data_IF_728465351506
#
_entry.id   IF_728465351506
#
_cell.length_a   1.000
_cell.length_b   1.000
_cell.length_c   1.000
_cell.angle_alpha   90.00
_cell.angle_beta   90.00
_cell.angle_gamma   90.00
#
_symmetry.space_group_name_H-M   'P 1'
#
loop_
_entity.id
_entity.type
_entity.pdbx_description
1 polymer ?
#
# COMPACT_ATOMS: atom_id res chain seq x y z
N UNK A 1 31.10 -74.24 -21.66
CA UNK A 1 30.50 -73.50 -20.37
C UNK A 1 31.04 -73.27 -19.00
N UNK A 2 31.80 -71.67 -19.40
CA UNK A 2 31.64 -70.56 -19.48
C UNK A 2 32.87 -69.63 -19.18
N UNK A 3 33.28 -68.95 -19.84
CA UNK A 3 34.20 -68.05 -19.44
C UNK A 3 33.68 -66.80 -20.36
N UNK A 4 33.03 -66.08 -19.03
CA UNK A 4 32.54 -64.82 -19.29
C UNK A 4 33.94 -63.52 -19.41
N UNK A 5 33.86 -63.23 -20.80
CA UNK A 5 34.98 -62.13 -20.75
C UNK A 5 34.18 -60.85 -21.14
N UNK A 6 33.36 -59.88 -20.44
CA UNK A 6 33.40 -58.65 -20.47
C UNK A 6 33.06 -57.78 -21.65
N UNK A 7 31.83 -57.62 -22.38
CA UNK A 7 31.87 -56.61 -23.47
C UNK A 7 32.25 -55.29 -23.03
N UNK A 8 33.15 -54.94 -23.15
CA UNK A 8 33.66 -53.16 -22.94
C UNK A 8 32.84 -52.52 -23.74
N UNK A 9 31.70 -51.79 -22.81
CA UNK A 9 30.91 -50.66 -23.27
C UNK A 9 31.01 -49.78 -24.37
N UNK A 10 30.11 -49.48 -25.38
CA UNK A 10 30.08 -48.16 -25.99
C UNK A 10 30.48 -47.33 -24.73
N UNK A 11 31.49 -46.78 -25.71
CA UNK A 11 32.13 -44.99 -25.37
C UNK A 11 31.80 -44.29 -25.66
N UNK A 12 31.52 -43.28 -24.88
CA UNK A 12 30.53 -42.09 -25.42
C UNK A 12 31.38 -41.29 -25.95
N UNK A 13 31.02 -40.05 -26.47
CA UNK A 13 32.48 -39.35 -26.84
C UNK A 13 33.09 -38.23 -25.85
N UNK A 14 32.42 -37.96 -25.25
CA UNK A 14 33.17 -37.80 -23.93
C UNK A 14 34.29 -38.71 -23.38
N UNK A 15 33.94 -39.90 -23.15
CA UNK A 15 34.95 -40.66 -22.95
C UNK A 15 36.41 -40.77 -23.82
N UNK A 16 36.07 -40.52 -24.80
CA UNK A 16 37.27 -40.80 -26.12
C UNK A 16 38.18 -39.28 -25.68
N UNK A 17 37.83 -38.25 -25.33
CA UNK A 17 38.77 -37.46 -25.30
C UNK A 17 39.32 -37.34 -24.13
N UNK A 18 39.13 -37.88 -23.09
CA UNK A 18 40.32 -38.28 -22.03
C UNK A 18 40.76 -39.45 -21.94
N UNK A 19 41.06 -40.00 -23.25
CA UNK A 19 41.67 -40.99 -23.61
C UNK A 19 43.47 -40.37 -24.35
N UNK A 20 44.64 -40.97 -24.05
CA UNK A 20 46.12 -40.62 -24.08
C UNK A 20 46.24 -40.93 -25.68
N UNK A 21 47.05 -40.06 -25.73
CA UNK A 21 47.58 -39.82 -27.69
C UNK A 21 48.28 -41.14 -28.18
N UNK A 22 48.81 -41.90 -27.37
CA UNK A 22 49.27 -42.86 -27.54
C UNK A 22 48.08 -44.84 -27.82
N UNK A 23 47.01 -44.05 -27.24
CA UNK A 23 45.97 -45.06 -27.18
C UNK A 23 44.65 -45.35 -27.64
N UNK A 24 44.55 -43.93 -28.53
CA UNK A 24 44.09 -43.58 -29.77
C UNK A 24 44.57 -44.10 -30.79
N UNK A 25 46.17 -44.36 -30.57
CA UNK A 25 47.02 -44.34 -32.17
C UNK A 25 46.77 -45.86 -32.04
N UNK A 26 46.66 -46.60 -31.07
CA UNK A 26 46.53 -48.09 -31.51
C UNK A 26 45.15 -48.95 -31.50
N UNK A 27 44.15 -48.09 -31.33
CA UNK A 27 42.40 -48.55 -31.60
C UNK A 27 42.42 -48.25 -32.74
N UNK A 28 42.98 -47.66 -33.89
CA UNK A 28 42.93 -47.07 -35.20
C UNK A 28 43.75 -48.11 -36.24
N UNK A 29 44.50 -49.27 -35.80
CA UNK A 29 45.47 -49.76 -36.34
C UNK A 29 44.87 -50.76 -36.70
N UNK A 30 44.09 -51.36 -36.08
CA UNK A 30 42.99 -52.67 -36.45
C UNK A 30 41.81 -52.83 -38.12
N UNK A 31 41.94 -53.25 -38.52
CA UNK A 31 41.24 -53.52 -39.97
C UNK A 31 39.60 -53.32 -40.03
N UNK A 32 39.09 -52.69 -39.31
CA UNK A 32 37.70 -52.58 -39.30
C UNK A 32 37.56 -51.30 -37.89
N UNK A 33 37.88 -50.14 -39.37
CA UNK A 33 37.68 -49.07 -38.61
C UNK A 33 35.99 -48.31 -38.63
N UNK A 34 35.15 -47.35 -37.63
CA UNK A 34 33.89 -47.17 -37.46
C UNK A 34 34.30 -45.54 -38.48
N UNK A 35 33.25 -45.33 -38.85
CA UNK A 35 32.94 -44.02 -39.69
C UNK A 35 33.38 -42.25 -39.32
N UNK A 36 33.30 -42.61 -37.76
CA UNK A 36 34.16 -41.67 -36.95
C UNK A 36 35.77 -41.18 -37.27
N UNK A 37 35.97 -42.30 -37.86
CA UNK A 37 38.16 -42.15 -37.95
C UNK A 37 38.13 -41.86 -39.58
N UNK A 38 36.98 -41.70 -40.04
CA UNK A 38 37.12 -40.63 -41.12
C UNK A 38 37.52 -39.54 -41.38
N UNK A 39 36.47 -38.78 -40.64
CA UNK A 39 36.85 -37.66 -40.19
C UNK A 39 37.70 -37.03 -39.15
N UNK A 40 38.71 -37.55 -38.50
CA UNK A 40 40.18 -37.52 -38.11
C UNK A 40 41.10 -38.01 -39.11
N UNK A 41 40.91 -38.96 -39.63
CA UNK A 41 41.99 -38.68 -40.92
C UNK A 41 41.93 -37.35 -41.94
N UNK A 42 40.60 -37.13 -42.31
CA UNK A 42 40.52 -36.03 -43.16
C UNK A 42 41.36 -34.62 -42.53
N UNK A 43 41.52 -34.09 -41.32
CA UNK A 43 42.07 -33.50 -40.63
C UNK A 43 43.61 -33.45 -40.27
N UNK A 44 44.50 -34.17 -40.74
CA UNK A 44 46.08 -34.47 -40.70
C UNK A 44 46.68 -34.65 -41.85
N UNK A 45 45.78 -34.05 -42.65
CA UNK A 45 46.74 -33.33 -43.86
C UNK A 45 46.77 -31.93 -44.24
N UNK A 46 47.32 -31.21 -43.57
CA UNK A 46 47.95 -30.40 -43.50
C UNK A 46 49.22 -30.20 -43.75
N UNK A 47 50.42 -29.72 -44.40
CA UNK A 47 51.31 -29.68 -44.78
C UNK A 47 52.35 -28.27 -43.85
N UNK A 48 52.44 -28.35 -42.90
CA UNK A 48 53.66 -27.77 -42.00
C UNK A 48 53.37 -27.65 -40.45
N UNK A 49 53.98 -28.00 -39.57
CA UNK A 49 54.65 -27.85 -39.00
C UNK A 49 54.06 -26.70 -37.89
N UNK A 50 54.33 -25.23 -38.73
CA UNK A 50 53.99 -24.21 -38.35
C UNK A 50 52.54 -23.94 -38.18
N UNK A 51 51.52 -24.78 -38.99
CA UNK A 51 49.89 -24.73 -38.77
C UNK A 51 49.74 -25.18 -37.91
N UNK A 52 50.11 -26.29 -37.39
CA UNK A 52 49.74 -27.05 -35.97
C UNK A 52 50.00 -25.92 -34.86
N UNK A 53 51.15 -25.35 -34.83
CA UNK A 53 51.48 -24.38 -33.39
C UNK A 53 50.93 -23.27 -34.14
N UNK A 54 50.55 -22.75 -34.91
CA UNK A 54 49.48 -21.70 -35.25
C UNK A 54 47.93 -22.01 -34.53
N UNK A 55 47.58 -23.46 -34.82
CA UNK A 55 46.26 -23.81 -34.61
C UNK A 55 46.34 -23.84 -32.75
N UNK A 56 47.73 -24.42 -32.35
CA UNK A 56 47.83 -24.43 -31.05
C UNK A 56 47.44 -22.82 -29.92
N UNK A 57 48.48 -22.34 -30.62
CA UNK A 57 48.10 -20.62 -30.09
C UNK A 57 47.11 -20.04 -30.14
N UNK A 58 46.19 -20.42 -30.94
CA UNK A 58 44.82 -19.50 -31.57
C UNK A 58 44.28 -19.61 -30.44
N UNK A 59 43.66 -21.78 -30.17
CA UNK A 59 43.19 -22.11 -29.31
C UNK A 59 43.52 -21.39 -27.50
N UNK A 60 45.08 -20.94 -27.75
CA UNK A 60 45.36 -20.44 -26.51
C UNK A 60 44.72 -19.34 -26.42
N UNK A 61 44.71 -18.37 -27.19
CA UNK A 61 44.75 -16.90 -27.39
C UNK A 61 42.78 -17.12 -27.11
N UNK A 62 41.75 -18.54 -27.88
CA UNK A 62 40.67 -18.28 -27.57
C UNK A 62 39.94 -18.86 -26.12
N UNK A 63 41.13 -19.12 -25.40
CA UNK A 63 40.51 -20.23 -24.29
C UNK A 63 40.91 -18.70 -23.07
N UNK A 64 41.88 -17.45 -23.07
CA UNK A 64 42.19 -16.52 -22.72
C UNK A 64 41.42 -15.42 -22.79
N UNK A 65 40.52 -15.10 -24.06
CA UNK A 65 39.68 -14.22 -24.70
C UNK A 65 38.13 -14.82 -23.72
N UNK A 66 38.23 -16.31 -23.74
CA UNK A 66 36.65 -16.68 -23.38
C UNK A 66 36.59 -16.56 -21.51
N UNK A 67 37.45 -16.10 -20.98
CA UNK A 67 38.11 -16.44 -19.14
C UNK A 67 37.92 -14.93 -18.81
N UNK A 68 38.40 -14.03 -19.94
CA UNK A 68 37.90 -12.91 -19.72
C UNK A 68 36.76 -12.49 -19.63
N UNK A 69 36.17 -12.59 -20.68
CA UNK A 69 34.81 -12.18 -21.03
C UNK A 69 33.57 -12.92 -20.31
N UNK A 70 34.35 -13.92 -19.60
CA UNK A 70 33.31 -14.21 -18.27
C UNK A 70 33.50 -14.04 -17.45
N UNK A 71 34.77 -13.63 -17.10
CA UNK A 71 35.06 -12.11 -15.57
C UNK A 71 34.38 -11.15 -15.67
N UNK A 72 34.06 -10.44 -17.21
CA UNK A 72 33.46 -9.06 -17.30
C UNK A 72 32.04 -9.71 -16.80
N UNK A 73 31.78 -10.58 -17.38
CA UNK A 73 30.01 -10.91 -17.42
C UNK A 73 29.81 -11.13 -15.99
N UNK A 74 30.54 -11.60 -15.53
CA UNK A 74 30.46 -11.61 -13.75
C UNK A 74 30.34 -10.33 -13.05
N UNK A 75 31.55 -9.61 -13.58
CA UNK A 75 31.86 -8.18 -12.96
C UNK A 75 30.11 -7.20 -13.18
N UNK A 76 29.77 -7.63 -14.23
CA UNK A 76 28.44 -6.76 -14.81
C UNK A 76 27.39 -6.98 -14.05
N UNK A 77 27.13 -8.69 -13.83
CA UNK A 77 26.16 -8.99 -13.04
C UNK A 77 26.10 -8.79 -11.50
N UNK A 78 27.25 -8.54 -10.83
CA UNK A 78 27.42 -8.14 -9.46
C UNK A 78 26.91 -6.69 -9.20
N UNK A 79 27.83 -5.31 -10.53
CA UNK A 79 27.68 -3.84 -10.26
C UNK A 79 26.00 -3.89 -11.21
N UNK A 80 25.35 -4.72 -11.43
CA UNK A 80 23.50 -5.00 -11.76
C UNK A 80 22.64 -5.06 -10.62
N UNK A 81 23.56 -6.10 -10.01
CA UNK A 81 22.40 -6.77 -8.64
C UNK A 81 22.97 -5.63 -7.20
N UNK A 82 23.80 -4.78 -7.17
CA UNK A 82 24.49 -3.73 -6.55
C UNK A 82 23.58 -2.32 -7.10
N UNK A 83 23.48 -2.03 -8.27
CA UNK A 83 23.00 -1.08 -8.70
C UNK A 83 21.08 -1.41 -8.29
N UNK A 84 20.83 -2.94 -8.56
CA UNK A 84 19.33 -2.76 -8.27
C UNK A 84 19.07 -2.68 -6.78
N UNK A 85 20.18 -3.35 -5.99
CA UNK A 85 19.70 -2.96 -4.47
C UNK A 85 20.05 -1.80 -3.80
N UNK A 86 20.66 -0.73 -4.62
CA UNK A 86 20.70 0.56 -4.57
C UNK A 86 19.15 1.49 -4.76
N UNK A 87 18.81 0.99 -5.81
CA UNK A 87 17.50 1.62 -5.82
C UNK A 87 16.60 1.28 -5.40
N UNK A 88 16.10 -0.39 -4.49
CA UNK A 88 15.08 -1.01 -3.63
C UNK A 88 15.19 -0.15 -2.45
N UNK A 89 16.61 0.42 -2.31
CA UNK A 89 16.66 0.66 -0.81
C UNK A 89 16.20 2.28 -1.17
N UNK A 90 16.62 2.84 -1.98
CA UNK A 90 15.88 4.21 -2.03
C UNK A 90 14.62 4.59 -2.35
N UNK A 91 14.03 3.26 -3.06
CA UNK A 91 12.38 3.65 -2.67
C UNK A 91 11.98 2.69 -2.12
N UNK A 92 12.04 2.11 -0.89
CA UNK A 92 11.97 1.97 0.50
C UNK A 92 11.96 3.13 1.43
N UNK A 93 13.42 4.13 1.17
CA UNK A 93 13.18 5.65 1.84
C UNK A 93 12.39 6.10 1.39
N UNK A 94 11.75 6.52 0.13
CA UNK A 94 11.19 7.62 -0.54
C UNK A 94 9.68 7.19 -0.06
N UNK A 95 9.34 5.33 0.09
CA UNK A 95 8.47 5.25 0.56
C UNK A 95 7.93 5.72 1.47
N UNK A 96 9.26 5.42 2.75
CA UNK A 96 8.52 5.95 4.00
C UNK A 96 8.90 7.13 4.63
N UNK A 97 9.52 7.94 4.27
CA UNK A 97 9.21 9.36 3.84
C UNK A 97 7.64 9.92 3.05
N UNK A 98 7.18 9.46 2.82
CA UNK A 98 6.17 9.68 2.16
C UNK A 98 5.06 9.13 2.93
N UNK A 99 5.30 8.28 3.73
CA UNK A 99 4.15 7.76 4.91
C UNK A 99 4.57 8.55 6.30
N UNK A 100 5.82 8.81 6.24
CA UNK A 100 6.16 9.81 7.55
C UNK A 100 5.23 11.43 7.49
N UNK A 101 5.62 11.33 6.39
CA UNK A 101 4.75 12.97 5.81
C UNK A 101 3.50 13.39 5.61
N UNK A 102 2.76 12.32 5.62
CA UNK A 102 1.33 11.90 5.60
C UNK A 102 0.67 11.41 7.11
N UNK A 103 1.71 10.85 7.77
CA UNK A 103 1.33 11.10 9.19
C UNK A 103 1.00 12.07 9.87
N UNK A 104 2.77 13.07 9.81
CA UNK A 104 2.36 14.46 10.30
C UNK A 104 1.70 15.40 9.82
N UNK A 105 0.87 15.09 8.46
CA UNK A 105 -0.44 16.42 8.01
C UNK A 105 -1.70 15.76 8.65
N UNK A 106 -1.75 14.45 9.15
CA UNK A 106 -3.06 13.90 9.91
C UNK A 106 -3.07 14.47 10.98
N UNK A 107 -1.59 14.25 11.67
CA UNK A 107 -1.41 14.91 13.12
C UNK A 107 -1.80 16.22 13.29
N UNK A 108 -1.00 16.56 12.24
CA UNK A 108 -1.50 18.60 12.33
C UNK A 108 -3.20 18.97 11.90
N UNK A 109 -3.26 18.12 11.13
CA UNK A 109 -5.25 18.62 11.01
C UNK A 109 -5.75 18.24 12.44
N UNK A 110 -5.33 16.95 13.10
CA UNK A 110 -5.85 16.29 14.06
C UNK A 110 -5.78 17.91 15.63
N UNK A 111 -4.68 17.93 15.37
CA UNK A 111 -3.85 19.08 16.33
C UNK A 111 -4.85 20.32 16.29
N UNK A 112 -5.59 20.65 15.15
CA UNK A 112 -5.60 22.22 14.74
C UNK A 112 -7.29 22.02 15.06
N UNK A 113 -7.87 20.71 14.71
CA UNK A 113 -9.46 20.26 14.82
C UNK A 113 -9.73 20.20 16.35
N UNK A 114 -8.50 19.75 17.34
CA UNK A 114 -8.59 20.12 18.64
C UNK A 114 -8.61 21.17 19.23
N UNK A 115 -7.66 22.09 18.79
CA UNK A 115 -8.17 24.00 19.13
C UNK A 115 -8.49 24.43 18.66
N UNK A 116 -9.80 23.90 17.56
CA UNK A 116 -10.53 24.75 16.99
C UNK A 116 -11.93 24.31 18.18
N UNK A 117 -11.85 23.10 18.27
CA UNK A 117 -12.98 22.20 19.29
C UNK A 117 -12.50 22.99 20.50
N UNK A 118 -11.57 23.43 21.47
CA UNK A 118 -11.46 23.81 22.23
C UNK A 118 -12.02 24.97 22.53
N UNK A 119 -11.91 26.01 21.17
CA UNK A 119 -12.43 27.18 21.71
C UNK A 119 -13.81 27.84 21.58
N UNK A 120 -14.38 26.56 20.57
CA UNK A 120 -15.53 26.26 20.62
C UNK A 120 -16.65 25.89 21.48
N UNK A 121 -15.56 25.18 22.76
CA UNK A 121 -16.48 24.90 23.95
C UNK A 121 -16.08 26.36 24.97
N UNK A 122 -14.91 27.08 24.77
CA UNK A 122 -14.65 28.37 25.18
C UNK A 122 -15.91 29.41 24.86
N UNK A 123 -16.23 29.56 23.65
CA UNK A 123 -17.09 30.25 23.19
C UNK A 123 -18.29 30.02 23.71
N UNK A 124 -18.35 28.95 23.85
CA UNK A 124 -20.09 28.53 24.38
C UNK A 124 -19.93 28.29 26.55
N UNK A 125 -18.65 28.35 26.76
CA UNK A 125 -19.03 28.62 28.39
C UNK A 125 -19.43 30.03 28.33
N UNK A 126 -19.07 30.92 27.58
CA UNK A 126 -18.99 32.56 27.99
C UNK A 126 -19.91 33.12 27.62
N UNK A 127 -20.60 32.50 26.35
CA UNK A 127 -22.35 32.93 25.88
C UNK A 127 -23.03 32.28 27.13
N UNK A 128 -22.71 30.84 27.93
CA UNK A 128 -23.96 30.36 28.92
C UNK A 128 -23.56 31.70 30.12
N UNK A 129 -22.39 31.81 30.25
CA UNK A 129 -23.07 33.32 31.40
C UNK A 129 -23.61 34.33 31.06
N UNK A 130 -23.72 35.17 29.84
CA UNK A 130 -24.57 35.88 29.25
C UNK A 130 -25.84 35.84 28.99
N UNK A 131 -26.91 34.43 29.21
CA UNK A 131 -27.57 34.21 28.20
C UNK A 131 -28.90 33.82 29.26
N UNK A 132 -29.98 34.37 29.67
CA UNK A 132 -31.15 33.65 29.74
C UNK A 132 -32.21 33.24 28.93
N UNK A 133 -32.31 31.38 28.77
CA UNK A 133 -32.79 30.64 28.01
C UNK A 133 -34.20 31.01 27.45
N UNK A 134 -34.99 31.82 28.72
CA UNK A 134 -36.26 32.46 28.42
C UNK A 134 -36.39 33.38 27.54
N UNK A 135 -35.12 34.75 27.57
CA UNK A 135 -35.29 35.79 27.39
C UNK A 135 -34.27 35.93 26.49
N UNK A 136 -34.17 35.15 25.56
CA UNK A 136 -32.44 35.04 24.52
C UNK A 136 -33.12 36.39 23.38
N UNK A 137 -32.31 37.35 22.90
CA UNK A 137 -32.50 37.98 22.28
C UNK A 137 -32.06 37.48 21.05
N UNK A 138 -32.37 38.33 19.07
CA UNK A 138 -32.38 37.59 17.78
C UNK A 138 -30.62 37.19 18.11
N UNK A 139 -29.87 38.09 18.24
CA UNK A 139 -28.44 37.97 18.46
C UNK A 139 -27.68 36.80 19.32
N UNK A 140 -28.62 36.49 20.10
CA UNK A 140 -28.41 34.90 21.08
C UNK A 140 -28.59 33.71 20.52
N UNK A 141 -30.12 34.33 19.97
CA UNK A 141 -31.09 32.75 19.30
C UNK A 141 -29.90 32.51 18.09
N UNK A 142 -29.01 33.36 17.21
CA UNK A 142 -28.55 32.91 15.62
C UNK A 142 -27.13 32.53 17.03
N UNK A 143 -26.03 33.00 17.80
CA UNK A 143 -24.89 32.47 18.05
C UNK A 143 -25.27 30.53 18.56
N UNK A 144 -26.11 30.23 19.54
CA UNK A 144 -26.94 29.33 19.89
C UNK A 144 -27.31 28.28 18.77
N UNK A 145 -27.51 29.39 17.39
CA UNK A 145 -27.97 28.06 16.27
C UNK A 145 -26.56 27.38 15.54
N UNK A 146 -25.49 29.12 15.67
CA UNK A 146 -24.02 28.04 15.38
C UNK A 146 -23.59 27.04 16.10
N UNK A 147 -23.54 27.23 17.22
CA UNK A 147 -23.37 26.46 17.89
C UNK A 147 -24.05 24.88 17.91
N UNK A 148 -25.39 25.20 17.99
CA UNK A 148 -26.37 23.73 17.63
C UNK A 148 -25.90 23.33 15.85
N UNK A 149 -25.82 23.69 15.04
CA UNK A 149 -25.28 23.52 13.62
C UNK A 149 -23.58 22.80 13.75
N UNK A 150 -23.32 23.01 14.55
CA UNK A 150 -22.04 22.48 14.84
C UNK A 150 -21.33 21.07 14.98
N UNK A 151 -22.87 20.52 15.41
CA UNK A 151 -22.90 19.16 16.20
C UNK A 151 -22.08 18.63 17.04
N UNK A 152 -21.37 19.71 17.82
CA UNK A 152 -20.42 19.39 19.11
C UNK A 152 -20.89 19.90 20.04
N UNK A 153 -22.41 20.68 20.25
CA UNK A 153 -22.26 21.08 21.39
C UNK A 153 -23.71 20.65 21.45
N UNK A 154 -24.36 19.39 21.75
CA UNK A 154 -26.11 19.13 21.53
C UNK A 154 -27.00 19.88 22.58
N UNK A 155 -26.25 20.47 23.98
CA UNK A 155 -26.49 21.26 24.57
C UNK A 155 -27.10 22.61 23.91
N UNK A 156 -26.80 22.90 23.07
CA UNK A 156 -26.88 24.12 22.37
C UNK A 156 -28.25 23.89 21.71
N UNK A 157 -28.51 22.63 21.20
CA UNK A 157 -29.98 22.29 20.75
C UNK A 157 -31.11 22.26 21.62
N UNK A 158 -30.71 21.57 22.89
CA UNK A 158 -31.60 21.78 23.96
C UNK A 158 -32.19 23.21 24.00
N UNK A 159 -31.16 24.13 24.19
CA UNK A 159 -31.43 25.60 24.77
C UNK A 159 -32.19 26.19 23.78
N UNK A 160 -32.40 26.03 22.37
CA UNK A 160 -32.75 26.06 21.19
C UNK A 160 -34.14 25.81 20.95
N UNK A 161 -34.28 24.30 21.71
CA UNK A 161 -35.55 23.47 21.80
C UNK A 161 -36.14 24.11 22.37
N UNK A 162 -36.11 24.35 24.11
CA UNK A 162 -36.79 25.34 25.24
C UNK A 162 -37.19 26.65 24.66
N UNK A 163 -36.31 27.32 24.23
CA UNK A 163 -36.93 28.60 23.58
C UNK A 163 -37.68 28.58 22.65
N UNK A 164 -38.08 28.09 21.68
CA UNK A 164 -38.98 27.73 20.49
C UNK A 164 -40.12 26.93 21.01
N UNK A 165 -40.05 26.13 22.27
CA UNK A 165 -41.22 25.61 23.28
C UNK A 165 -41.85 26.60 23.98
N UNK A 166 -41.20 27.39 24.30
CA UNK A 166 -41.92 28.63 25.27
C UNK A 166 -42.52 30.01 24.73
N UNK A 167 -41.35 30.38 23.70
CA UNK A 167 -41.25 31.70 22.77
C UNK A 167 -40.36 32.36 23.84
N UNK A 168 -39.69 33.63 23.04
CA UNK A 168 -39.54 35.12 24.15
C UNK A 168 -40.43 36.34 23.16
N UNK A 169 -39.79 37.47 23.36
CA UNK A 169 -40.97 38.68 23.21
C UNK A 169 -40.07 38.70 21.65
N UNK A 170 -38.71 38.13 21.46
CA UNK A 170 -37.85 38.09 19.74
C UNK A 170 -37.74 36.59 19.24
N UNK A 171 -38.96 35.83 19.56
CA UNK A 171 -38.91 34.28 19.82
C UNK A 171 -40.17 33.83 19.55
N UNK A 172 -41.11 33.50 18.79
CA UNK A 172 -42.57 33.03 18.54
C UNK A 172 -42.21 31.93 19.04
N UNK A 173 -43.48 31.22 19.49
CA UNK A 173 -43.40 29.88 19.92
C UNK A 173 -43.64 28.92 18.73
N UNK A 174 -42.68 28.25 18.21
CA UNK A 174 -42.66 27.22 17.21
C UNK A 174 -42.30 25.65 17.57
N UNK A 175 -43.41 25.03 17.90
CA UNK A 175 -43.16 23.42 18.38
C UNK A 175 -42.93 22.31 17.29
N UNK A 176 -42.87 22.92 16.67
CA UNK A 176 -41.99 21.78 15.86
C UNK A 176 -40.78 21.70 15.79
N UNK A 177 -40.62 23.00 15.48
CA UNK A 177 -38.95 23.61 15.45
C UNK A 177 -38.36 23.15 16.70
N UNK A 178 -38.92 23.59 18.06
CA UNK A 178 -38.62 22.81 19.23
C UNK A 178 -38.63 21.08 19.53
N UNK A 179 -39.50 20.63 18.93
CA UNK A 179 -39.00 18.98 18.43
C UNK A 179 -38.02 18.52 18.20
N UNK A 180 -37.62 19.44 16.86
CA UNK A 180 -36.51 18.95 15.67
C UNK A 180 -35.14 19.48 16.76
N UNK A 181 -35.12 19.93 17.58
CA UNK A 181 -33.95 20.66 18.09
C UNK A 181 -33.60 19.45 19.49
N UNK A 182 -34.51 19.37 20.03
CA UNK A 182 -35.16 18.05 21.02
C UNK A 182 -34.67 16.76 20.34
N UNK A 183 -35.21 16.30 19.27
CA UNK A 183 -34.56 15.31 19.01
C UNK A 183 -32.83 15.43 18.50
N UNK A 184 -32.29 16.13 17.99
CA UNK A 184 -31.49 16.51 17.58
C UNK A 184 -30.30 16.25 18.86
N UNK A 185 -30.78 16.96 20.02
CA UNK A 185 -30.00 16.83 21.26
C UNK A 185 -30.33 15.48 21.92
N UNK A 186 -31.42 14.43 21.51
CA UNK A 186 -31.31 12.94 21.92
C UNK A 186 -30.49 12.35 21.14
N UNK A 187 -30.02 12.47 19.98
CA UNK A 187 -29.73 11.74 19.19
C UNK A 187 -28.32 11.41 19.16
N UNK A 188 -28.10 13.06 19.84
CA UNK A 188 -26.39 13.47 20.20
C UNK A 188 -26.31 12.85 21.25
N UNK A 189 -26.93 12.31 22.04
CA UNK A 189 -26.81 11.60 23.75
C UNK A 189 -27.42 12.00 24.46
N UNK A 190 -27.64 13.08 24.75
CA UNK A 190 -28.38 14.22 26.05
C UNK A 190 -29.70 13.30 26.11
N UNK A 191 -29.85 12.19 26.58
CA UNK A 191 -30.82 11.52 26.49
C UNK A 191 -32.07 11.70 27.82
N UNK A 192 -31.82 12.72 28.47
CA UNK A 192 -32.49 13.06 29.88
C UNK A 192 -33.72 14.45 28.60
N UNK A 193 -33.50 15.08 27.57
CA UNK A 193 -34.27 16.07 27.18
C UNK A 193 -35.51 15.00 26.57
N UNK A 194 -35.43 13.89 26.44
CA UNK A 194 -37.00 12.89 26.04
C UNK A 194 -37.97 13.12 26.59
N UNK A 195 -37.92 13.67 27.82
CA UNK A 195 -39.32 14.41 28.50
C UNK A 195 -39.90 15.49 28.03
N UNK A 196 -38.70 16.59 28.06
CA UNK A 196 -39.25 17.45 27.18
C UNK A 196 -39.72 17.53 25.81
N UNK A 197 -38.93 16.65 25.26
CA UNK A 197 -39.11 16.17 23.45
C UNK A 197 -40.47 15.54 23.42
N UNK A 198 -41.02 14.75 24.46
CA UNK A 198 -42.32 14.31 24.61
C UNK A 198 -43.61 15.28 24.92
N UNK A 199 -43.32 16.22 25.76
CA UNK A 199 -44.42 17.44 26.09
C UNK A 199 -44.21 18.17 24.85
N UNK A 200 -43.56 18.48 24.39
CA UNK A 200 -43.76 19.08 22.81
C UNK A 200 -44.51 18.20 22.09
N UNK A 201 -44.30 16.86 21.69
CA UNK A 201 -44.68 16.25 20.97
C UNK A 201 -46.17 15.88 20.72
N UNK A 202 -47.12 15.55 22.26
CA UNK A 202 -47.73 15.98 22.31
C UNK A 202 -49.04 17.08 22.24
N UNK A 203 -48.15 18.37 21.94
CA UNK A 203 -48.64 19.38 21.40
C UNK A 203 -48.99 19.50 20.38
N UNK A 204 -48.31 18.89 19.27
CA UNK A 204 -48.15 18.83 18.03
C UNK A 204 -49.67 18.48 17.55
N UNK A 205 -49.59 19.04 16.43
CA UNK A 205 -51.16 18.42 15.86
C UNK A 205 -50.64 17.37 14.36
N UNK A 206 -51.59 16.57 14.64
CA UNK A 206 -51.43 15.17 13.72
C UNK A 206 -50.47 15.08 12.19
N UNK A 207 -51.16 16.58 11.56
CA UNK A 207 -49.91 16.48 10.60
C UNK A 207 -48.79 16.89 10.36
N UNK A 208 -48.29 17.49 11.61
CA UNK A 208 -47.10 17.80 12.35
C UNK A 208 -45.83 16.71 12.41
N UNK A 209 -47.07 16.12 13.77
CA UNK A 209 -46.33 14.83 14.15
C UNK A 209 -46.29 13.94 13.33
N UNK A 210 -46.63 12.97 12.14
CA UNK A 210 -46.46 12.99 10.31
C UNK A 210 -45.31 13.17 9.88
N UNK A 211 -45.16 14.17 9.67
CA UNK A 211 -44.29 14.73 9.16
C UNK A 211 -43.00 14.71 9.49
N UNK A 212 -42.76 15.04 10.77
CA UNK A 212 -41.83 14.84 11.96
C UNK A 212 -41.31 13.24 12.45
N UNK A 213 -42.25 12.29 11.87
CA UNK A 213 -41.91 10.99 12.12
C UNK A 213 -40.99 10.47 11.14
N UNK A 214 -41.54 10.66 9.68
CA UNK A 214 -40.92 10.68 8.57
C UNK A 214 -39.24 11.39 8.19
N UNK A 215 -38.73 12.46 9.33
CA UNK A 215 -38.12 13.32 9.52
C UNK A 215 -36.79 12.47 10.26
N UNK A 216 -37.20 12.17 11.17
CA UNK A 216 -36.49 11.17 12.00
C UNK A 216 -36.63 9.36 12.05
N UNK A 217 -37.75 8.73 11.18
CA UNK A 217 -37.24 7.37 10.93
C UNK A 217 -36.39 6.72 9.46
N UNK A 218 -35.15 7.50 9.45
CA UNK A 218 -34.35 7.40 8.13
C UNK A 218 -33.33 6.89 9.18
#
# INVERSE_FOLDING_TARGET
>A
MADGETQLGTSTEEDVENMSPALKTFICSATSTPDWCKAYKSSKTSTSIADWAKAKEDARLAAIAKAKAEEVAKAKSIADAEAKKREDKRRMEAAQNAADGSAAQLFGAKLEQEKLTARLVTDWEELLGSIDPKKLTINQVVKVREFADSGKIPEANEILAFAYANGSDDLPINLKEAYRQYAAAFLAGLKHVRSNMNRVWDKLKPEQQAALRNEFNR
#
